data_IF_968484173792
#
_entry.id   IF_968484173792
#
_cell.length_a   1.000
_cell.length_b   1.000
_cell.length_c   1.000
_cell.angle_alpha   90.00
_cell.angle_beta   90.00
_cell.angle_gamma   90.00
#
_symmetry.space_group_name_H-M   'P 1'
#
loop_
_entity.id
_entity.type
_entity.pdbx_description
1 polymer ?
#
# COMPACT_ATOMS: atom_id res chain seq x y z
N UNK A 1 -9.36 7.18 -3.51
CA UNK A 1 -9.59 8.67 -2.88
C UNK A 1 -8.54 8.71 -2.20
N UNK A 2 -7.77 10.10 -2.74
CA UNK A 2 -6.61 10.63 -2.49
C UNK A 2 -7.62 10.76 -1.05
N UNK A 3 -7.62 11.31 0.01
CA UNK A 3 -7.46 12.22 1.66
C UNK A 3 -7.87 13.70 1.05
N UNK A 4 -8.80 13.74 1.41
CA UNK A 4 -9.58 15.23 0.69
C UNK A 4 -9.73 16.39 1.22
N UNK A 5 -8.71 15.67 2.35
CA UNK A 5 -8.73 16.97 3.36
C UNK A 5 -7.24 16.94 3.98
N UNK A 6 -6.30 16.53 3.56
CA UNK A 6 -4.64 16.81 2.98
C UNK A 6 -3.91 17.66 2.26
N UNK A 7 -3.42 18.61 2.92
CA UNK A 7 -2.88 19.43 2.12
C UNK A 7 -1.14 18.45 2.20
N UNK A 8 -0.97 18.03 0.72
CA UNK A 8 -0.23 17.13 0.32
C UNK A 8 1.61 17.90 0.38
N UNK A 9 1.67 19.29 -0.18
CA UNK A 9 2.84 19.65 -0.56
C UNK A 9 2.80 20.31 1.35
N UNK A 10 2.35 20.92 1.76
CA UNK A 10 2.70 20.92 3.37
C UNK A 10 2.87 19.93 4.32
N UNK A 11 2.12 18.61 4.02
CA UNK A 11 2.72 17.48 4.85
C UNK A 11 4.33 16.93 4.09
N UNK A 12 4.15 16.64 2.95
CA UNK A 12 5.68 16.72 2.08
C UNK A 12 6.55 17.70 2.81
N UNK A 13 6.63 19.01 2.92
CA UNK A 13 7.65 19.67 3.49
C UNK A 13 8.11 20.11 5.27
N UNK A 14 6.40 19.50 5.23
CA UNK A 14 7.04 19.48 7.30
C UNK A 14 7.41 17.70 7.92
N UNK A 15 7.09 16.82 6.90
CA UNK A 15 7.29 15.58 7.51
C UNK A 15 7.26 14.54 5.64
N UNK A 16 9.04 14.77 5.57
CA UNK A 16 9.16 14.15 4.48
C UNK A 16 9.29 12.64 4.01
N UNK A 17 9.25 11.88 5.36
CA UNK A 17 9.95 10.38 5.36
C UNK A 17 8.03 9.58 5.86
N UNK A 18 8.03 10.33 6.49
CA UNK A 18 6.03 10.03 6.45
C UNK A 18 5.36 10.09 5.91
N UNK A 19 5.14 11.56 4.85
CA UNK A 19 5.05 11.46 3.33
C UNK A 19 5.21 10.49 2.36
N UNK A 20 6.58 9.96 2.42
CA UNK A 20 6.76 8.76 1.59
C UNK A 20 6.21 7.42 1.93
N UNK A 21 6.11 7.34 3.11
CA UNK A 21 5.59 6.02 3.80
C UNK A 21 3.90 5.92 3.57
N UNK A 22 3.28 7.34 3.26
CA UNK A 22 1.92 7.78 3.44
C UNK A 22 1.99 7.48 1.68
N UNK A 23 2.21 8.03 1.08
CA UNK A 23 2.30 8.03 -0.65
C UNK A 23 2.29 6.84 -0.77
N UNK A 24 2.98 5.90 -0.47
CA UNK A 24 3.28 4.45 -1.08
C UNK A 24 2.19 3.26 -0.71
N UNK A 25 1.83 4.07 0.39
CA UNK A 25 0.61 3.41 1.14
C UNK A 25 -0.55 3.72 0.13
N UNK A 26 -0.77 5.07 -0.13
CA UNK A 26 -1.90 5.74 -1.08
C UNK A 26 -1.91 4.58 -2.59
N UNK A 27 -0.53 4.58 -2.97
CA UNK A 27 -0.31 4.28 -4.48
C UNK A 27 -0.36 2.77 -4.50
N UNK A 28 -0.42 2.20 -3.08
CA UNK A 28 -0.39 0.83 -3.27
C UNK A 28 -1.67 0.08 -2.98
N UNK A 29 -2.94 1.07 -2.52
CA UNK A 29 -3.99 0.94 -2.10
C UNK A 29 -4.90 1.13 -3.24
N UNK A 30 -5.02 2.26 -3.70
CA UNK A 30 -5.67 3.20 -4.54
C UNK A 30 -5.13 3.27 -5.99
N UNK A 31 -4.52 2.89 -6.24
CA UNK A 31 -3.77 2.84 -8.07
C UNK A 31 -2.41 3.45 -7.88
N UNK A 32 -1.89 2.60 -8.78
CA UNK A 32 -0.41 3.40 -9.12
C UNK A 32 -0.54 5.22 -10.50
N UNK A 33 -1.68 5.27 -10.85
CA UNK A 33 -1.88 6.24 -11.86
C UNK A 33 -0.55 6.29 -13.25
N UNK A 34 -0.26 5.10 -13.41
CA UNK A 34 0.73 4.92 -14.54
C UNK A 34 1.77 4.77 -14.06
N UNK A 35 2.79 5.21 -12.64
CA UNK A 35 3.80 5.46 -11.97
C UNK A 35 4.31 3.93 -11.82
N UNK A 36 5.21 3.42 -11.48
CA UNK A 36 5.76 2.28 -10.68
C UNK A 36 6.35 1.66 -9.69
N UNK A 37 5.94 1.69 -8.91
CA UNK A 37 6.99 1.04 -7.42
C UNK A 37 8.05 0.23 -7.93
N UNK A 38 9.08 0.78 -6.71
CA UNK A 38 10.42 0.22 -6.89
C UNK A 38 10.04 -0.87 -5.49
N UNK A 39 10.62 -1.92 -5.95
CA UNK A 39 10.73 -3.05 -5.20
C UNK A 39 11.41 -2.90 -4.47
N UNK A 40 12.59 -2.25 -4.04
CA UNK A 40 13.81 -1.76 -2.90
C UNK A 40 13.03 -0.77 -1.54
N UNK A 41 12.27 0.13 -2.49
CA UNK A 41 12.02 1.14 -1.48
C UNK A 41 10.52 0.32 -0.73
N UNK A 42 9.57 -0.22 -1.24
CA UNK A 42 8.17 -1.67 -1.17
C UNK A 42 8.99 -2.02 0.17
N UNK A 43 10.00 -3.06 0.11
CA UNK A 43 10.91 -3.74 0.60
C UNK A 43 11.63 -2.91 2.26
N UNK A 44 12.31 -1.97 1.67
CA UNK A 44 12.09 -0.71 3.36
C UNK A 44 11.29 -0.59 4.16
N UNK A 45 10.16 -0.23 3.40
CA UNK A 45 9.23 0.56 3.74
C UNK A 45 8.31 0.04 4.40
N UNK A 46 8.25 -1.60 4.13
CA UNK A 46 7.10 -2.62 4.21
C UNK A 46 7.00 -2.58 5.73
N UNK A 47 7.70 -2.50 6.98
CA UNK A 47 8.01 -3.10 8.32
C UNK A 47 6.48 -1.73 8.68
N UNK A 48 6.57 -0.56 8.59
CA UNK A 48 6.35 0.77 8.99
C UNK A 48 4.66 0.73 7.51
N UNK A 49 4.38 0.38 6.99
CA UNK A 49 3.27 0.13 5.82
C UNK A 49 2.41 -0.86 6.15
N UNK A 50 2.62 -2.31 6.18
CA UNK A 50 1.78 -3.43 5.78
C UNK A 50 0.65 -3.44 6.47
N UNK A 51 0.72 -2.69 7.90
CA UNK A 51 -0.73 -3.26 8.72
C UNK A 51 -1.62 -2.32 8.50
N UNK A 52 -1.37 -0.69 7.22
CA UNK A 52 -2.44 -0.27 6.33
C UNK A 52 -2.57 -0.03 4.96
N UNK A 53 -1.85 -1.28 4.87
CA UNK A 53 -2.67 -1.87 3.38
C UNK A 53 -3.53 -2.96 3.37
N UNK A 54 -4.24 -2.66 2.32
CA UNK A 54 -5.32 -3.32 2.11
C UNK A 54 -5.46 -5.07 1.90
N UNK A 55 -5.81 -6.02 3.25
CA UNK A 55 -5.64 -7.43 3.40
C UNK A 55 -5.17 -7.97 2.64
N UNK A 56 -5.88 -7.99 1.17
CA UNK A 56 -5.84 -8.99 0.02
C UNK A 56 -4.57 -8.73 -0.83
N UNK A 57 -4.35 -7.25 -1.04
CA UNK A 57 -3.13 -6.79 -1.59
C UNK A 57 -2.04 -6.85 -1.16
N UNK A 58 -2.22 -6.78 0.48
CA UNK A 58 -0.73 -7.25 1.42
C UNK A 58 -0.39 -8.73 0.85
N UNK A 59 -1.11 -9.56 1.03
CA UNK A 59 -0.91 -10.57 0.84
C UNK A 59 -0.12 -10.94 -0.61
N UNK A 60 -0.50 -10.47 -1.75
CA UNK A 60 -0.71 -10.61 -3.46
C UNK A 60 0.88 -9.48 -2.85
N UNK A 61 0.97 -8.50 -3.02
CA UNK A 61 2.29 -8.07 -2.45
C UNK A 61 3.40 -9.09 -1.89
N UNK A 62 3.57 -9.68 -0.77
CA UNK A 62 4.08 -10.61 -0.13
C UNK A 62 4.50 -11.82 -0.78
N UNK A 63 3.48 -12.32 -1.71
CA UNK A 63 3.77 -13.38 -3.18
C UNK A 63 5.03 -13.00 -4.05
N UNK A 64 4.72 -11.63 -4.37
CA UNK A 64 5.76 -10.94 -5.50
C UNK A 64 6.94 -10.35 -4.88
N UNK A 65 6.78 -10.03 -3.72
CA UNK A 65 8.38 -9.68 -2.61
C UNK A 65 8.78 -10.92 -2.27
N UNK A 66 8.77 -11.83 -2.03
CA UNK A 66 9.16 -12.42 -1.06
C UNK A 66 8.77 -14.14 -1.93
N UNK A 67 8.12 -14.14 -3.10
CA UNK A 67 7.54 -15.98 -3.23
C UNK A 67 6.96 -16.65 -2.40
N UNK A 68 6.45 -16.09 -1.04
CA UNK A 68 5.48 -16.47 -0.45
C UNK A 68 3.85 -16.67 -0.86
N UNK A 69 3.68 -18.07 -1.05
CA UNK A 69 2.71 -18.39 -2.06
C UNK A 69 1.34 -18.04 -1.00
N UNK A 70 0.55 -17.66 -1.43
CA UNK A 70 -0.73 -17.51 -0.44
C UNK A 70 -1.48 -18.82 -0.64
N UNK A 71 -2.22 -18.79 0.36
CA UNK A 71 -3.20 -20.23 0.50
C UNK A 71 -4.68 -19.41 1.15
N UNK A 72 -5.43 -20.01 0.17
CA UNK A 72 -7.12 -19.86 0.61
C UNK A 72 -7.71 -19.44 2.03
N UNK A 73 -6.76 -19.82 2.83
CA UNK A 73 -6.83 -19.32 4.35
C UNK A 73 -6.52 -17.73 4.70
N UNK A 74 -5.42 -17.42 3.73
CA UNK A 74 -5.10 -16.14 3.58
C UNK A 74 -6.03 -14.94 3.61
N UNK A 75 -6.65 -15.59 2.43
CA UNK A 75 -7.50 -14.46 1.67
C UNK A 75 -9.06 -14.55 2.37
N UNK A 76 -9.42 -13.11 2.19
CA UNK A 76 -10.11 -12.84 2.93
C UNK A 76 -11.80 -12.65 1.91
N UNK A 77 -12.28 -12.94 2.47
CA UNK A 77 -13.46 -13.77 1.15
C UNK A 77 -15.05 -12.65 1.84
N UNK A 78 -14.44 -11.60 2.02
CA UNK A 78 -15.58 -10.49 2.31
C UNK A 78 -16.23 -10.04 0.97
N UNK A 79 -17.57 -10.46 0.74
CA UNK A 79 -18.42 -10.65 -0.32
C UNK A 79 -19.31 -8.78 -0.53
N UNK A 80 -18.70 -7.73 0.23
CA UNK A 80 -19.40 -6.82 0.40
C UNK A 80 -18.91 -5.31 -0.97
N UNK A 81 -19.11 -6.03 -2.19
CA UNK A 81 -18.29 -5.26 -3.12
C UNK A 81 -19.06 -6.05 -4.32
N UNK A 82 -19.96 -7.11 -4.00
CA UNK A 82 -20.99 -7.35 -5.39
C UNK A 82 -22.74 -6.90 -5.15
N UNK A 83 -22.71 -5.86 -4.94
CA UNK A 83 -24.01 -5.14 -4.97
C UNK A 83 -23.97 -3.80 -5.37
#
# INVERSE_FOLDING_TARGET
MINWSIDEKKFKNENPEEYRLWRLTQLINYGLDGEKLDESEVKHAWPKIKERIDPNTKIYLEYLLWRKKPSSKNIKKTFWHLS
#
